data_IF_174738755731
#
_entry.id   IF_174738755731
#
_cell.length_a   1.000
_cell.length_b   1.000
_cell.length_c   1.000
_cell.angle_alpha   90.00
_cell.angle_beta   90.00
_cell.angle_gamma   90.00
#
_symmetry.space_group_name_H-M   'P 1'
#
loop_
_entity.id
_entity.type
_entity.pdbx_description
1 polymer ?
#
# COMPACT_ATOMS: atom_id res chain seq x y z
N UNK A 1 0.01 -18.02 14.33
CA UNK A 1 -0.39 -17.07 12.86
C UNK A 1 0.80 -17.32 12.09
N UNK A 2 0.52 -17.56 10.80
CA UNK A 2 1.82 -17.89 9.57
C UNK A 2 1.93 -16.34 9.38
N UNK A 3 3.25 -15.95 9.16
CA UNK A 3 3.80 -14.34 9.18
C UNK A 3 2.99 -14.11 7.29
N UNK A 4 2.25 -13.20 7.04
CA UNK A 4 2.15 -12.62 5.78
C UNK A 4 3.66 -12.24 5.20
N UNK A 5 4.11 -11.47 6.44
CA UNK A 5 5.06 -10.85 5.62
C UNK A 5 6.35 -10.83 6.54
N UNK A 6 7.30 -11.35 5.89
CA UNK A 6 9.15 -11.36 6.80
C UNK A 6 10.14 -10.99 6.14
N UNK A 7 10.34 -10.28 6.61
CA UNK A 7 11.78 -9.30 6.69
C UNK A 7 12.94 -9.52 7.44
N UNK A 8 14.25 -10.26 6.72
CA UNK A 8 15.05 -10.71 7.53
C UNK A 8 16.49 -9.75 7.50
N UNK A 9 16.70 -9.72 8.27
CA UNK A 9 18.06 -8.39 7.74
C UNK A 9 18.70 -7.59 6.59
N UNK A 10 17.18 -6.99 6.61
CA UNK A 10 16.85 -6.18 5.52
C UNK A 10 18.58 -4.65 6.01
N UNK A 11 19.13 -4.55 4.14
CA UNK A 11 19.86 -3.26 4.06
C UNK A 11 18.93 -2.99 2.70
N UNK A 12 19.50 -1.81 2.54
CA UNK A 12 19.12 -0.95 1.64
C UNK A 12 19.99 0.37 1.35
N UNK A 13 20.73 0.57 0.38
CA UNK A 13 21.58 1.82 -0.02
C UNK A 13 21.55 2.42 -1.29
N UNK A 14 21.31 3.38 -2.06
CA UNK A 14 21.64 4.21 -2.86
C UNK A 14 22.68 4.69 -3.18
N UNK A 15 23.47 4.92 -4.98
CA UNK A 15 24.78 5.63 -4.71
C UNK A 15 24.67 6.62 -5.35
N UNK A 16 25.23 7.64 -4.95
CA UNK A 16 24.82 9.16 -5.86
C UNK A 16 26.27 9.21 -6.17
N UNK A 17 26.97 9.64 -7.23
CA UNK A 17 28.05 9.40 -8.10
C UNK A 17 29.20 8.31 -7.05
N UNK A 18 30.11 8.64 -6.65
CA UNK A 18 30.79 7.96 -5.55
C UNK A 18 30.22 7.74 -4.12
N UNK A 19 29.23 8.40 -3.73
CA UNK A 19 28.86 8.73 -1.84
C UNK A 19 27.77 7.23 -1.99
N UNK A 20 28.17 6.62 -0.70
CA UNK A 20 27.20 5.99 -1.02
C UNK A 20 25.89 6.61 0.72
N UNK A 21 25.06 5.68 0.47
CA UNK A 21 23.90 6.44 1.33
C UNK A 21 23.03 5.38 1.68
N UNK A 22 23.24 4.96 2.85
CA UNK A 22 22.87 3.74 3.89
C UNK A 22 21.10 4.12 4.14
N UNK A 23 20.26 3.61 3.86
CA UNK A 23 18.93 4.56 3.95
C UNK A 23 18.11 3.16 4.98
N UNK A 24 18.73 1.78 4.75
CA UNK A 24 18.14 0.84 5.76
C UNK A 24 18.93 -0.32 6.19
N UNK A 25 19.38 -0.64 7.68
CA UNK A 25 20.13 -0.99 8.46
C UNK A 25 19.78 -2.46 8.76
N UNK A 26 19.80 -3.16 8.15
CA UNK A 26 19.70 -4.51 8.94
C UNK A 26 17.94 -4.55 9.70
N UNK A 27 17.37 -4.23 8.90
CA UNK A 27 15.78 -4.72 9.48
C UNK A 27 15.21 -5.75 9.32
N UNK A 28 14.40 -6.40 10.30
CA UNK A 28 13.72 -7.31 10.80
C UNK A 28 12.80 -6.74 11.11
N UNK A 29 11.59 -7.44 10.77
CA UNK A 29 9.47 -7.24 10.96
C UNK A 29 9.35 -8.75 10.50
N UNK A 30 8.00 -8.97 11.10
CA UNK A 30 7.51 -10.03 11.12
C UNK A 30 5.91 -8.75 11.26
N UNK A 31 4.88 -9.60 9.78
CA UNK A 31 3.53 -9.05 9.78
C UNK A 31 2.48 -10.50 9.77
N UNK A 32 1.78 -10.24 10.69
CA UNK A 32 0.62 -11.66 10.78
C UNK A 32 -0.36 -11.31 9.73
N UNK A 33 -0.94 -12.31 8.93
CA UNK A 33 -2.25 -12.22 8.29
C UNK A 33 -2.83 -11.26 8.58
N UNK A 34 -3.97 -10.64 8.19
CA UNK A 34 -4.73 -9.55 8.80
C UNK A 34 -4.69 -8.44 9.69
N UNK A 35 -3.24 -8.36 9.68
CA UNK A 35 -2.51 -7.30 10.65
C UNK A 35 -2.65 -5.78 10.17
N UNK A 36 -3.09 -4.91 11.10
CA UNK A 36 -2.99 -3.44 10.69
C UNK A 36 -1.79 -2.61 11.22
N UNK A 37 -1.10 -2.47 10.38
CA UNK A 37 0.95 -2.30 11.43
C UNK A 37 0.85 -0.09 10.74
N UNK A 38 1.01 0.21 11.54
CA UNK A 38 1.07 1.94 11.12
C UNK A 38 2.99 1.99 11.04
N UNK A 39 3.16 2.13 10.72
CA UNK A 39 5.08 3.11 10.21
C UNK A 39 5.11 4.28 10.35
N UNK A 40 5.49 4.58 11.58
CA UNK A 40 6.00 6.06 12.02
C UNK A 40 7.61 6.03 12.18
N UNK A 41 8.08 7.55 11.74
CA UNK A 41 9.57 8.30 11.88
C UNK A 41 9.61 9.34 11.28
N UNK A 42 10.82 9.70 11.76
CA UNK A 42 10.89 11.45 10.60
C UNK A 42 11.37 11.01 9.40
N UNK A 43 10.99 12.60 8.70
CA UNK A 43 10.72 12.47 6.75
C UNK A 43 12.57 11.56 6.88
N UNK A 44 12.60 11.34 5.79
CA UNK A 44 14.25 10.42 5.19
C UNK A 44 14.34 9.13 6.25
N UNK A 45 13.75 8.97 6.99
CA UNK A 45 13.89 7.76 7.99
C UNK A 45 14.08 6.29 6.94
N UNK A 46 13.33 6.45 6.26
CA UNK A 46 13.64 4.57 5.40
C UNK A 46 11.96 4.65 4.90
N UNK A 47 10.85 4.60 5.35
CA UNK A 47 9.51 4.64 5.68
C UNK A 47 9.13 4.18 4.32
N UNK A 48 8.96 4.77 3.53
CA UNK A 48 8.45 4.74 1.90
C UNK A 48 9.72 3.79 1.20
N UNK A 49 10.80 3.73 1.74
CA UNK A 49 11.67 2.44 0.76
C UNK A 49 11.32 1.03 1.16
N UNK A 50 11.35 0.82 2.80
CA UNK A 50 10.91 -0.31 2.95
C UNK A 50 9.38 -0.39 2.53
N UNK A 51 8.61 0.32 2.28
CA UNK A 51 7.31 0.01 1.80
C UNK A 51 7.40 -0.48 0.20
N UNK A 52 8.41 0.14 -0.21
CA UNK A 52 8.39 -0.14 -1.84
C UNK A 52 9.29 -1.31 -2.02
N UNK A 53 9.88 -1.48 -0.30
CA UNK A 53 10.56 -3.27 -0.67
C UNK A 53 9.47 -4.34 -0.66
N UNK A 54 8.59 -4.10 0.60
CA UNK A 54 7.32 -4.88 0.22
C UNK A 54 6.36 -5.02 -0.81
N UNK A 55 6.78 -3.92 -1.52
CA UNK A 55 5.61 -4.44 -2.58
C UNK A 55 6.34 -4.91 -4.23
N UNK A 56 7.32 -5.00 -3.49
CA UNK A 56 8.60 -5.24 -5.03
C UNK A 56 8.51 -4.20 -5.92
N UNK A 57 9.01 -2.99 -5.88
CA UNK A 57 8.54 -1.92 -6.61
C UNK A 57 10.68 -1.32 -6.46
N UNK A 58 10.55 -1.89 -5.69
CA UNK A 58 12.61 -1.90 -5.59
C UNK A 58 13.40 -3.14 -4.81
N UNK A 59 14.11 -3.43 -5.10
CA UNK A 59 15.00 -4.54 -4.30
C UNK A 59 16.03 -4.00 -3.03
N UNK A 60 16.05 -4.88 -2.15
CA UNK A 60 16.94 -5.12 -0.68
C UNK A 60 18.46 -5.15 -1.77
N UNK A 61 19.42 -4.40 -0.94
CA UNK A 61 20.48 -4.40 -1.01
C UNK A 61 21.04 -5.81 -0.36
N UNK A 62 20.48 -6.07 0.47
CA UNK A 62 21.09 -7.06 0.86
C UNK A 62 20.05 -7.66 2.26
N UNK A 63 20.01 -8.76 2.80
CA UNK A 63 18.99 -9.67 3.29
C UNK A 63 17.57 -10.11 2.24
N UNK A 64 16.41 -10.76 3.13
CA UNK A 64 15.37 -10.73 2.43
C UNK A 64 14.33 -10.47 2.77
N UNK A 65 13.04 -10.41 1.51
CA UNK A 65 11.91 -10.25 1.90
C UNK A 65 10.91 -11.28 1.26
N UNK A 66 9.96 -11.74 1.99
CA UNK A 66 9.06 -12.93 1.94
C UNK A 66 7.46 -11.91 1.80
N UNK A 67 6.86 -12.02 1.15
CA UNK A 67 5.55 -11.80 1.29
C UNK A 67 4.45 -13.02 0.31
N UNK A 68 3.48 -13.55 1.42
CA UNK A 68 3.07 -14.43 1.58
C UNK A 68 3.46 -16.04 0.80
N UNK A 69 5.50 -16.28 1.61
CA UNK A 69 5.69 -17.60 1.63
C UNK A 69 6.63 -17.39 0.08
N UNK A 70 6.42 -16.16 -0.52
CA UNK A 70 7.21 -16.19 -1.84
C UNK A 70 8.43 -15.02 -1.35
N UNK A 71 10.02 -15.31 -1.73
CA UNK A 71 11.29 -14.60 -1.60
C UNK A 71 10.88 -13.66 -2.78
N UNK A 72 10.12 -12.66 -2.49
CA UNK A 72 9.90 -11.39 -3.87
C UNK A 72 11.16 -11.02 -4.40
N UNK A 73 13.24 -11.27 -3.62
CA UNK A 73 13.87 -10.45 -4.31
C UNK A 73 14.62 -11.29 -5.65
N UNK A 74 14.41 -12.60 -4.98
CA UNK A 74 14.38 -13.71 -6.13
C UNK A 74 13.92 -13.86 -7.10
N UNK A 75 12.59 -13.11 -7.45
CA UNK A 75 11.54 -13.23 -8.69
C UNK A 75 12.04 -12.01 -9.52
N UNK A 76 12.32 -12.79 -10.87
CA UNK A 76 12.74 -12.11 -12.51
C UNK A 76 11.52 -11.19 -12.59
N UNK A 77 12.30 -9.65 -13.38
CA UNK A 77 11.15 -8.53 -13.31
C UNK A 77 9.76 -9.04 -14.05
N UNK A 78 9.38 -9.92 -14.79
CA UNK A 78 7.78 -10.16 -15.45
C UNK A 78 7.31 -11.54 -14.39
N UNK A 79 8.09 -12.25 -13.37
CA UNK A 79 7.81 -12.82 -12.46
C UNK A 79 6.90 -12.09 -11.26
N UNK A 80 7.90 -10.76 -11.01
CA UNK A 80 7.98 -10.13 -10.07
C UNK A 80 6.85 -9.02 -10.33
N UNK A 81 6.06 -8.45 -11.80
CA UNK A 81 5.06 -7.59 -12.06
C UNK A 81 3.67 -8.86 -11.88
N UNK A 82 3.78 -9.82 -12.16
CA UNK A 82 2.74 -10.68 -12.13
C UNK A 82 2.50 -10.99 -10.58
N UNK A 83 3.23 -11.23 -9.97
CA UNK A 83 3.06 -11.35 -8.08
C UNK A 83 2.41 -10.41 -7.95
N UNK A 84 3.18 -9.05 -8.05
CA UNK A 84 2.87 -7.81 -7.75
C UNK A 84 1.06 -7.41 -7.65
N UNK A 85 0.87 -7.80 -9.36
CA UNK A 85 -0.63 -7.61 -9.63
C UNK A 85 -1.80 -8.65 -8.68
N UNK A 86 -1.29 -9.70 -8.46
CA UNK A 86 -1.92 -10.28 -7.41
C UNK A 86 -2.02 -10.14 -6.00
N UNK A 87 -0.95 -9.89 -5.44
CA UNK A 87 -0.55 -9.49 -3.99
C UNK A 87 -0.92 -8.36 -3.54
N UNK A 88 -0.36 -7.24 -4.11
CA UNK A 88 -0.31 -5.75 -3.92
C UNK A 88 -1.26 -5.15 -4.10
N UNK A 89 -1.52 -4.28 -3.09
CA UNK A 89 -2.52 -2.50 -3.35
C UNK A 89 -1.76 -1.92 -2.86
N UNK A 90 -1.22 -0.75 -3.53
CA UNK A 90 -0.98 0.33 -3.28
C UNK A 90 -1.89 1.40 -3.70
N UNK A 91 -2.21 2.12 -2.49
CA UNK A 91 -2.60 3.23 -2.25
C UNK A 91 -1.28 4.62 -1.44
N UNK A 92 -1.34 5.59 -2.41
CA UNK A 92 -0.27 6.68 -2.34
C UNK A 92 -0.90 7.88 -2.02
N UNK A 93 -0.16 8.61 -1.30
CA UNK A 93 -0.78 10.36 -1.03
C UNK A 93 -1.06 10.91 -1.97
N UNK A 94 -0.48 10.80 -3.58
CA UNK A 94 -1.26 11.92 -4.53
C UNK A 94 -2.04 11.03 -5.65
N UNK A 95 -2.70 10.40 -5.05
CA UNK A 95 -4.16 9.79 -5.64
C UNK A 95 -3.65 8.87 -7.23
N UNK A 96 -2.51 9.61 -7.98
CA UNK A 96 -1.81 9.10 -9.03
C UNK A 96 -3.30 8.54 -9.94
N UNK A 97 -4.28 9.09 -9.73
CA UNK A 97 -5.63 8.69 -11.02
C UNK A 97 -5.16 9.42 -12.61
N UNK A 98 -5.61 8.55 -13.19
CA UNK A 98 -4.92 9.16 -14.83
C UNK A 98 -6.64 9.91 -15.14
N UNK A 99 -6.36 11.43 -15.25
CA UNK A 99 -6.61 12.68 -15.42
C UNK A 99 -7.69 12.44 -16.76
N UNK A 100 -7.57 11.39 -17.90
CA UNK A 100 -8.40 11.37 -18.99
C UNK A 100 -9.53 9.56 -18.70
N UNK A 101 -9.06 9.37 -17.93
CA UNK A 101 -9.84 7.85 -17.43
C UNK A 101 -11.25 8.57 -16.54
N UNK A 102 -12.49 7.85 -16.26
CA UNK A 102 -13.45 7.94 -15.50
C UNK A 102 -12.67 7.11 -13.81
N UNK A 103 -13.76 7.40 -13.03
CA UNK A 103 -13.21 6.74 -11.95
C UNK A 103 -13.39 4.98 -12.12
N UNK A 104 -14.21 4.31 -12.70
CA UNK A 104 -14.90 2.89 -13.15
C UNK A 104 -13.18 3.01 -13.93
N UNK A 105 -12.90 3.51 -14.61
CA UNK A 105 -11.53 3.07 -15.75
C UNK A 105 -10.10 3.09 -14.83
N UNK A 106 -9.81 4.34 -13.87
CA UNK A 106 -8.71 4.05 -12.76
C UNK A 106 -9.20 2.66 -12.52
N UNK A 107 -9.96 2.51 -11.86
CA UNK A 107 -10.01 1.03 -11.16
C UNK A 107 -10.12 -0.18 -11.62
N UNK A 108 -10.49 -0.17 -13.17
CA UNK A 108 -10.40 -1.32 -14.09
C UNK A 108 -8.61 -1.69 -14.24
N UNK A 109 -8.25 -0.72 -14.24
CA UNK A 109 -6.37 -0.35 -14.57
C UNK A 109 -5.41 -1.63 -13.98
N UNK A 110 -5.52 -2.23 -12.82
CA UNK A 110 -4.95 -3.46 -12.57
C UNK A 110 -5.19 -4.70 -13.08
N UNK A 111 -7.02 -4.68 -13.24
CA UNK A 111 -7.61 -5.90 -14.13
C UNK A 111 -7.28 -6.01 -15.39
N UNK A 112 -6.80 -5.07 -16.41
CA UNK A 112 -6.11 -5.19 -17.82
C UNK A 112 -5.06 -6.40 -17.19
N UNK A 113 -3.95 -6.87 -16.08
CA UNK A 113 -3.22 -7.31 -16.09
C UNK A 113 -3.55 -9.30 -16.01
N UNK A 114 -5.09 -9.25 -15.67
CA UNK A 114 -5.34 -10.61 -15.60
C UNK A 114 -6.05 -11.17 -16.74
N UNK A 115 -6.75 -12.33 -16.51
CA UNK A 115 -7.15 -13.10 -17.60
C UNK A 115 -8.59 -13.29 -17.29
N UNK A 116 -9.36 -12.27 -16.48
CA UNK A 116 -10.72 -11.32 -16.54
C UNK A 116 -11.42 -11.32 -17.89
N UNK A 117 -12.69 -12.00 -17.97
CA UNK A 117 -13.35 -11.64 -19.39
C UNK A 117 -13.62 -10.10 -18.89
N UNK A 118 -14.33 -9.13 -19.58
CA UNK A 118 -14.66 -8.10 -19.63
C UNK A 118 -16.09 -7.73 -18.72
N UNK A 119 -16.88 -8.61 -18.59
CA UNK A 119 -18.02 -8.52 -17.45
C UNK A 119 -17.34 -9.12 -16.45
N UNK A 120 -16.74 -10.07 -15.95
CA UNK A 120 -16.06 -10.22 -14.59
C UNK A 120 -14.94 -9.06 -14.06
N UNK A 121 -14.33 -8.51 -15.35
CA UNK A 121 -14.20 -6.68 -14.47
C UNK A 121 -15.04 -5.97 -14.35
N UNK A 122 -15.97 -5.72 -15.20
CA UNK A 122 -16.98 -4.50 -14.76
C UNK A 122 -17.53 -5.10 -13.29
N UNK A 123 -17.68 -6.53 -12.95
CA UNK A 123 -18.45 -7.01 -12.33
C UNK A 123 -17.40 -6.13 -10.71
N UNK A 124 -16.36 -6.85 -10.70
CA UNK A 124 -15.33 -6.42 -10.01
C UNK A 124 -14.95 -4.85 -9.76
N UNK A 125 -15.13 -4.23 -10.63
CA UNK A 125 -15.23 -2.35 -10.30
C UNK A 125 -16.76 -1.70 -9.47
N UNK A 126 -17.21 -2.55 -9.96
CA UNK A 126 -18.55 -2.11 -9.57
C UNK A 126 -18.64 -2.86 -7.84
N UNK A 127 -18.42 -3.36 -7.45
CA UNK A 127 -17.90 -4.02 -6.13
C UNK A 127 -16.87 -3.56 -5.69
N UNK A 128 -15.81 -3.01 -6.49
CA UNK A 128 -14.74 -2.24 -5.49
C UNK A 128 -15.22 -0.20 -5.38
N UNK A 129 -15.95 -0.27 -5.98
CA UNK A 129 -16.43 1.37 -6.33
C UNK A 129 -17.63 1.52 -4.90
N UNK A 130 -18.31 0.85 -4.69
CA UNK A 130 -19.70 0.11 -4.12
C UNK A 130 -18.70 0.31 -2.65
N UNK A 131 -17.23 -0.60 -2.31
CA UNK A 131 -16.46 -0.65 -1.04
C UNK A 131 -16.55 0.71 -0.71
N UNK A 132 -16.06 1.79 -1.61
CA UNK A 132 -15.25 2.85 -0.94
C UNK A 132 -16.57 3.83 -1.19
N UNK A 133 -17.81 3.60 -1.25
CA UNK A 133 -19.23 4.56 -1.56
C UNK A 133 -19.19 5.56 -2.69
N UNK A 134 -18.88 5.08 -3.78
CA UNK A 134 -18.45 5.29 -4.51
C UNK A 134 -19.26 5.55 -6.52
N UNK A 135 -20.52 4.34 -6.21
CA UNK A 135 -20.94 3.45 -7.16
C UNK A 135 -21.76 4.86 -7.91
N UNK A 136 -21.97 5.71 -8.09
CA UNK A 136 -22.93 7.00 -8.20
C UNK A 136 -21.92 7.84 -8.68
N UNK A 137 -20.27 7.22 -8.47
CA UNK A 137 -19.59 8.66 -9.51
C UNK A 137 -18.46 7.83 -10.19
N UNK A 138 -18.67 6.42 -10.94
CA UNK A 138 -18.32 5.86 -11.46
C UNK A 138 -17.81 6.39 -12.96
N UNK A 139 -18.87 6.95 -13.38
CA UNK A 139 -18.56 8.14 -14.66
C UNK A 139 -17.67 8.89 -14.45
N UNK A 140 -17.57 9.73 -13.21
CA UNK A 140 -17.04 10.87 -13.55
C UNK A 140 -15.34 10.71 -13.65
N UNK A 141 -14.71 11.63 -14.04
CA UNK A 141 -13.27 12.11 -14.25
C UNK A 141 -12.99 12.51 -13.29
N UNK A 142 -11.47 12.55 -12.88
CA UNK A 142 -10.83 12.86 -11.55
C UNK A 142 -11.23 14.42 -11.07
N UNK A 143 -11.37 15.38 -12.28
CA UNK A 143 -11.54 16.64 -12.36
C UNK A 143 -13.01 17.10 -11.74
N UNK A 144 -13.96 15.90 -11.24
CA UNK A 144 -15.04 15.82 -10.49
C UNK A 144 -15.05 15.66 -9.76
N UNK A 145 -14.33 14.98 -9.08
CA UNK A 145 -14.07 14.71 -7.56
C UNK A 145 -13.88 15.42 -6.58
N UNK A 146 -14.02 15.31 -5.64
CA UNK A 146 -13.27 16.03 -4.34
C UNK A 146 -11.95 15.47 -3.82
N UNK A 147 -10.82 15.50 -3.31
CA UNK A 147 -9.50 15.00 -3.02
C UNK A 147 -9.92 14.07 -2.31
N UNK A 148 -10.85 13.40 -1.55
CA UNK A 148 -11.15 12.21 -0.65
C UNK A 148 -11.89 11.60 -1.70
N UNK A 149 -12.89 11.72 -2.31
CA UNK A 149 -13.31 11.24 -3.35
C UNK A 149 -11.95 10.26 -4.03
N UNK A 150 -11.12 11.24 -4.81
CA UNK A 150 -10.28 10.71 -5.80
C UNK A 150 -9.63 9.82 -5.16
N UNK A 151 -9.16 10.26 -3.63
CA UNK A 151 -8.37 8.81 -2.73
C UNK A 151 -9.76 7.77 -3.01
N UNK A 152 -10.58 8.07 -2.31
CA UNK A 152 -11.19 6.42 -2.51
C UNK A 152 -11.70 5.87 -3.81
N UNK A 153 -11.09 6.43 -4.87
CA UNK A 153 -11.18 5.72 -6.42
C UNK A 153 -9.77 5.34 -6.47
N UNK A 154 -8.60 5.70 -5.72
CA UNK A 154 -7.13 5.36 -5.42
C UNK A 154 -7.31 3.90 -4.67
N UNK A 155 -8.04 3.90 -3.35
CA UNK A 155 -8.32 2.35 -2.52
C UNK A 155 -9.48 1.99 -3.30
N UNK A 156 -10.13 1.87 -4.12
CA UNK A 156 -11.01 1.10 -4.82
C UNK A 156 -10.04 0.72 -6.40
N UNK A 157 -9.34 1.17 -6.55
CA UNK A 157 -8.53 0.96 -7.75
C UNK A 157 -7.62 -0.73 -7.44
N UNK A 158 -6.51 0.07 -5.61
CA UNK A 158 -5.86 -0.70 -4.99
C UNK A 158 -6.55 -1.94 -4.31
N UNK A 159 -7.75 -2.12 -4.09
CA UNK A 159 -8.50 -3.28 -3.65
C UNK A 159 -9.08 -4.34 -4.70
N UNK A 160 -9.24 -3.66 -5.95
CA UNK A 160 -10.27 -4.13 -6.80
C UNK A 160 -9.78 -5.83 -7.41
N UNK A 161 -8.15 -5.90 -7.35
CA UNK A 161 -7.71 -7.24 -7.80
C UNK A 161 -7.66 -8.60 -6.22
N UNK A 162 -8.06 -7.96 -5.03
CA UNK A 162 -7.93 -8.78 -4.25
C UNK A 162 -7.13 -8.99 -3.41
N UNK A 163 -6.27 -7.76 -3.52
CA UNK A 163 -4.85 -8.50 -2.93
C UNK A 163 -4.75 -8.88 -1.28
N UNK A 164 -3.46 -9.46 -1.26
CA UNK A 164 -3.22 -10.26 -0.36
C UNK A 164 -2.92 -9.34 1.17
N UNK A 165 -1.99 -7.63 0.36
CA UNK A 165 -1.64 -6.82 1.14
C UNK A 165 -1.60 -5.53 0.30
N UNK A 166 -2.20 -4.86 1.41
CA UNK A 166 -2.38 -3.12 0.82
C UNK A 166 -1.02 -2.47 1.62
N UNK A 167 -0.79 -1.47 1.21
CA UNK A 167 0.29 -1.06 1.06
C UNK A 167 -0.36 0.60 0.93
N UNK A 168 -0.23 1.42 1.90
CA UNK A 168 -1.03 2.42 2.05
C UNK A 168 0.65 3.98 2.54
N UNK A 169 0.80 5.07 1.38
CA UNK A 169 1.89 5.47 1.95
C UNK A 169 1.15 7.24 1.96
N UNK A 170 1.34 7.62 3.30
CA UNK A 170 0.74 8.75 3.31
C UNK A 170 -0.60 8.95 2.96
N UNK A 171 -1.62 8.04 3.72
CA UNK A 171 -2.97 7.55 2.47
C UNK A 171 -3.69 9.06 3.14
N UNK A 172 -3.55 10.12 3.76
CA UNK A 172 -4.42 11.18 4.31
C UNK A 172 -3.72 12.39 4.44
N UNK A 173 -2.31 12.32 3.35
CA UNK A 173 -1.37 13.53 3.76
C UNK A 173 -1.97 14.96 3.09
N UNK A 174 -2.93 14.43 2.34
CA UNK A 174 -3.48 15.52 1.15
C UNK A 174 -4.78 15.81 1.35
N UNK A 175 -5.36 15.44 2.70
CA UNK A 175 -6.99 16.08 3.06
C UNK A 175 -7.41 16.35 4.19
N UNK A 176 -8.57 17.43 4.00
CA UNK A 176 -8.81 17.82 4.96
C UNK A 176 -8.59 16.57 6.13
N UNK A 177 -9.14 17.40 7.37
CA UNK A 177 -9.32 16.20 8.74
C UNK A 177 -10.32 15.53 8.40
N UNK A 178 -11.75 15.78 8.24
CA UNK A 178 -12.94 14.88 8.21
C UNK A 178 -12.79 13.77 6.60
N UNK A 179 -12.40 13.91 5.47
CA UNK A 179 -12.06 13.26 4.61
C UNK A 179 -10.74 12.73 5.37
N UNK A 180 -9.97 12.77 5.67
CA UNK A 180 -8.86 12.13 6.62
C UNK A 180 -9.15 10.77 6.73
N UNK A 181 -10.39 11.30 8.13
CA UNK A 181 -11.08 10.26 9.28
C UNK A 181 -12.02 9.31 8.20
N UNK A 182 -12.37 9.26 7.19
CA UNK A 182 -13.23 8.91 6.21
C UNK A 182 -12.62 7.78 5.68
N UNK A 183 -10.90 8.52 5.36
CA UNK A 183 -10.17 7.62 4.80
C UNK A 183 -9.53 6.35 5.81
N UNK A 184 -9.04 6.74 6.96
CA UNK A 184 -8.55 6.18 7.82
C UNK A 184 -10.16 4.74 8.23
N UNK A 185 -10.98 5.28 8.32
CA UNK A 185 -12.92 4.10 8.67
C UNK A 185 -12.16 3.38 7.64
N UNK A 186 -12.27 3.71 6.61
CA UNK A 186 -12.28 3.09 5.21
C UNK A 186 -11.30 1.42 5.29
N UNK A 187 -9.97 2.19 5.24
CA UNK A 187 -9.37 1.38 6.06
C UNK A 187 -9.19 0.26 7.00
N UNK A 188 -9.28 0.86 8.00
CA UNK A 188 -9.63 0.28 9.14
C UNK A 188 -11.21 -0.92 8.81
N UNK A 189 -12.11 -0.57 8.08
CA UNK A 189 -13.39 -1.48 7.60
C UNK A 189 -12.25 -2.49 6.86
N UNK A 190 -11.57 -1.77 5.51
CA UNK A 190 -11.31 -3.17 5.39
C UNK A 190 -10.46 -4.17 5.63
N UNK A 191 -9.53 -3.56 6.96
CA UNK A 191 -8.90 -4.78 8.20
C UNK A 191 -9.87 -5.50 8.82
N UNK A 192 -10.79 -4.81 9.31
CA UNK A 192 -11.37 -5.61 10.81
C UNK A 192 -12.62 -6.47 9.57
N UNK A 193 -13.56 -5.84 8.74
CA UNK A 193 -14.29 -6.77 8.20
C UNK A 193 -14.45 -7.50 6.83
N UNK A 194 -12.80 -7.70 6.34
CA UNK A 194 -12.89 -8.21 5.14
C UNK A 194 -11.18 -8.67 5.20
N UNK A 195 -10.63 -8.70 6.50
CA UNK A 195 -9.25 -9.14 6.91
C UNK A 195 -8.41 -9.10 6.09
N UNK A 196 -8.05 -7.59 5.45
CA UNK A 196 -7.14 -7.53 4.62
C UNK A 196 -5.91 -7.43 5.66
N UNK A 197 -4.88 -7.18 4.89
CA UNK A 197 -3.79 -7.32 6.09
C UNK A 197 -2.91 -5.80 5.78
N UNK A 198 -2.61 -4.47 6.71
CA UNK A 198 -2.28 -3.43 5.95
C UNK A 198 -0.98 -2.65 6.71
N UNK A 199 -0.23 -1.94 5.86
CA UNK A 199 0.89 -1.73 6.42
C UNK A 199 0.73 0.25 5.68
N UNK A 200 0.90 0.96 6.89
CA UNK A 200 0.42 2.29 6.31
C UNK A 200 1.84 2.88 6.49
N UNK A 201 2.63 3.70 6.08
CA UNK A 201 3.16 4.74 6.54
C UNK A 201 2.67 5.96 6.72
N UNK A 202 2.99 6.70 7.77
CA UNK A 202 2.06 7.96 8.33
C UNK A 202 3.18 8.64 9.29
N UNK A 203 2.75 10.31 9.58
CA UNK A 203 3.52 11.18 10.53
C UNK A 203 2.73 11.27 11.35
N UNK A 204 1.23 10.82 10.96
CA UNK A 204 0.44 11.77 11.93
C UNK A 204 0.05 10.72 13.00
N UNK A 205 0.07 10.92 14.20
CA UNK A 205 0.02 10.07 15.38
C UNK A 205 -1.59 9.39 15.17
N UNK A 206 -2.63 10.21 14.79
CA UNK A 206 -4.05 10.15 14.72
C UNK A 206 -4.07 9.29 13.98
N UNK A 207 -3.92 8.68 12.65
CA UNK A 207 -3.92 7.44 11.85
C UNK A 207 -3.17 6.68 12.04
N UNK A 208 -2.13 6.63 12.96
CA UNK A 208 -1.56 5.46 13.72
C UNK A 208 -2.12 4.77 14.40
N UNK A 209 -2.83 5.67 15.10
CA UNK A 209 -3.88 4.96 16.43
C UNK A 209 -4.93 4.11 15.29
N UNK A 210 -5.16 3.91 14.72
CA UNK A 210 -6.15 3.43 13.55
C UNK A 210 -5.31 2.38 13.43
N UNK A 211 -4.39 1.93 13.34
CA UNK A 211 -3.26 0.30 13.40
C UNK A 211 -3.81 -0.34 14.46
N UNK A 212 -3.70 -1.72 14.71
CA UNK A 212 -2.94 -2.61 15.59
C UNK A 212 -1.79 -2.00 16.29
N UNK A 213 -0.88 -2.05 15.67
CA UNK A 213 0.13 -1.90 16.05
C UNK A 213 1.24 -0.74 15.37
N UNK A 214 1.97 -0.24 16.26
CA UNK A 214 2.65 0.89 15.50
C UNK A 214 4.12 0.82 15.52
N UNK A 215 5.01 0.65 14.53
CA UNK A 215 6.64 0.64 14.14
C UNK A 215 6.72 1.77 14.07
N UNK A 216 8.08 2.38 14.65
CA UNK A 216 8.75 3.12 14.27
C UNK A 216 10.33 2.95 13.88
N UNK A 217 10.77 3.77 12.92
CA UNK A 217 11.87 3.54 12.09
C UNK A 217 12.29 4.75 12.30
N UNK A 218 13.49 5.16 12.45
CA UNK A 218 14.32 5.90 12.70
C UNK A 218 16.02 5.68 12.63
N UNK A 219 16.13 6.60 11.15
CA UNK A 219 17.66 6.56 10.50
C UNK A 219 17.75 4.81 10.20
N UNK A 220 16.87 4.41 9.59
CA UNK A 220 16.72 3.26 8.39
C UNK A 220 17.33 1.97 9.49
N UNK A 221 17.09 2.30 10.99
CA UNK A 221 16.53 1.08 11.93
C UNK A 221 15.21 1.45 12.51
N UNK A 222 14.52 -0.03 12.22
CA UNK A 222 13.40 -0.34 13.04
C UNK A 222 13.68 -0.50 14.77
N UNK A 223 13.16 0.41 15.21
CA UNK A 223 12.97 0.28 16.68
C UNK A 223 11.45 -0.29 17.11
N UNK A 224 11.78 -1.21 17.96
CA UNK A 224 10.57 -2.00 18.32
C UNK A 224 9.68 -1.50 18.29
N UNK A 225 8.08 -2.13 19.33
CA UNK A 225 7.27 -1.47 18.73
C UNK A 225 6.95 -0.45 20.52
N UNK A 226 6.71 0.18 20.07
CA UNK A 226 6.47 1.78 20.77
C UNK A 226 6.24 1.56 21.95
N UNK A 227 6.38 1.70 22.94
CA UNK A 227 6.06 1.85 24.32
C UNK A 227 4.89 3.00 24.94
#
# INVERSE_FOLDING_TARGET
MSALVQVTGVHKYFTRGNERIDVLKGVNLEIPQGDFVALMGPSGSGKTTLLNLLGGLDAPSGGSVEVAGTNIAALGGGQLSRWRAHHIGFVIQLYNLLPVLTAERNVDLPLLLTNLSRAERKKRVAIALNVVGLADRAKHYPRQLSGGQEQRVGIARAIVTDPTLLLADEPTGDLDRKSGDEILDLLSALNEKHGKTIVMVTHDPRAAERAKRTLHLEKGVLLGEGA
#
